data_IF_312675071177
#
_entry.id   IF_312675071177
#
_cell.length_a   1.000
_cell.length_b   1.000
_cell.length_c   1.000
_cell.angle_alpha   90.00
_cell.angle_beta   90.00
_cell.angle_gamma   90.00
#
_symmetry.space_group_name_H-M   'P 1'
#
loop_
_entity.id
_entity.type
_entity.pdbx_description
1 polymer ?
#
# COMPACT_ATOMS: atom_id res chain seq x y z
N UNK A 1 16.47 -13.88 15.37
CA UNK A 1 17.11 -12.74 15.34
C UNK A 1 16.02 -11.57 15.57
N UNK A 2 16.32 -10.74 16.35
CA UNK A 2 15.36 -9.87 16.45
C UNK A 2 15.35 -8.32 15.86
N UNK A 3 14.95 -7.51 15.62
CA UNK A 3 14.66 -6.24 15.08
C UNK A 3 15.67 -5.46 15.57
N UNK A 4 16.35 -5.35 16.68
CA UNK A 4 17.17 -4.80 17.64
C UNK A 4 18.62 -5.10 16.54
N UNK A 5 18.73 -6.79 16.69
CA UNK A 5 20.04 -7.17 16.23
C UNK A 5 20.08 -7.22 15.01
N UNK A 6 18.87 -6.98 13.98
CA UNK A 6 19.32 -6.58 12.89
C UNK A 6 19.84 -5.25 12.46
N UNK A 7 19.24 -4.59 13.24
CA UNK A 7 19.14 -2.88 13.58
C UNK A 7 20.77 -2.62 13.17
N UNK A 8 21.48 -3.19 15.03
CA UNK A 8 22.55 -2.62 15.02
C UNK A 8 23.35 -3.63 14.43
N UNK A 9 23.10 -4.63 13.79
CA UNK A 9 24.76 -5.43 13.08
C UNK A 9 24.95 -4.30 12.03
N UNK A 10 24.47 -3.51 11.12
CA UNK A 10 24.14 -2.89 10.19
C UNK A 10 24.37 -1.49 10.28
N UNK A 11 24.46 -1.01 11.40
CA UNK A 11 25.04 0.55 11.54
C UNK A 11 25.70 1.02 10.86
N UNK A 12 26.98 0.36 10.60
CA UNK A 12 27.64 1.35 9.66
C UNK A 12 27.22 1.47 8.36
N UNK A 13 26.32 0.88 8.04
CA UNK A 13 26.02 0.63 6.36
C UNK A 13 25.05 2.07 6.65
N UNK A 14 24.26 2.51 8.04
CA UNK A 14 23.76 3.44 7.51
C UNK A 14 23.79 4.67 7.95
N UNK A 15 25.09 4.79 8.84
CA UNK A 15 26.08 6.20 9.45
C UNK A 15 26.67 6.40 8.23
N UNK A 16 26.91 5.26 7.49
CA UNK A 16 27.76 5.87 5.87
C UNK A 16 27.11 7.28 4.94
N UNK A 17 27.72 8.15 5.20
CA UNK A 17 26.52 9.36 5.19
C UNK A 17 26.94 9.46 3.29
N UNK A 18 27.49 9.44 2.43
CA UNK A 18 27.65 9.74 1.66
C UNK A 18 28.84 8.48 0.18
N UNK A 19 28.14 7.63 -0.68
CA UNK A 19 28.44 7.16 -2.29
C UNK A 19 28.59 8.55 -2.92
N UNK A 20 29.85 8.48 -3.44
CA UNK A 20 29.99 9.64 -4.48
C UNK A 20 29.86 9.39 -6.27
N UNK A 21 29.02 9.48 -6.85
CA UNK A 21 28.10 8.32 -8.14
C UNK A 21 29.77 9.57 -9.32
N UNK A 22 30.39 8.36 -10.06
CA UNK A 22 31.00 8.46 -10.82
C UNK A 22 30.36 8.29 -12.48
N UNK A 23 29.54 10.00 -12.57
CA UNK A 23 29.97 10.20 -13.74
C UNK A 23 30.19 10.58 -14.95
N UNK A 24 30.21 9.02 -15.63
CA UNK A 24 31.04 9.21 -16.77
C UNK A 24 30.68 10.32 -17.95
N UNK A 25 31.73 11.24 -17.87
CA UNK A 25 31.54 12.49 -18.90
C UNK A 25 32.63 13.72 -18.50
N UNK A 26 32.06 14.80 -19.82
CA UNK A 26 33.16 15.87 -19.33
C UNK A 26 32.55 16.98 -18.34
N UNK A 27 32.57 16.44 -17.00
CA UNK A 27 31.48 17.68 -16.12
C UNK A 27 31.79 16.71 -14.58
N UNK A 28 32.24 16.84 -13.75
CA UNK A 28 32.73 15.64 -12.47
C UNK A 28 31.47 16.88 -11.74
N UNK A 29 30.53 16.81 -11.83
CA UNK A 29 29.71 16.98 -10.28
C UNK A 29 29.85 15.98 -9.26
N UNK A 30 30.30 15.91 -8.07
CA UNK A 30 30.49 14.91 -6.98
C UNK A 30 28.87 15.28 -6.50
N UNK A 31 27.94 14.51 -7.36
CA UNK A 31 27.31 14.68 -6.44
C UNK A 31 26.69 13.62 -5.20
N UNK A 32 27.03 13.93 -4.16
CA UNK A 32 26.88 13.38 -2.91
C UNK A 32 25.35 12.70 -2.71
N UNK A 33 25.53 11.30 -2.87
CA UNK A 33 24.09 10.79 -2.39
C UNK A 33 23.94 10.41 -1.29
N UNK A 34 23.20 10.14 -0.39
CA UNK A 34 22.90 9.68 1.17
C UNK A 34 22.69 8.59 1.27
N UNK A 35 23.37 7.41 0.82
CA UNK A 35 23.01 6.00 0.44
C UNK A 35 22.45 5.42 1.84
N UNK A 36 23.30 5.73 3.34
CA UNK A 36 23.18 5.30 4.12
C UNK A 36 21.24 5.72 4.94
N UNK A 37 20.80 6.98 4.74
CA UNK A 37 20.11 6.79 5.06
C UNK A 37 18.84 6.32 4.65
N UNK A 38 19.09 5.89 2.60
CA UNK A 38 17.80 6.04 1.92
C UNK A 38 18.12 4.52 2.25
N UNK A 39 18.73 3.58 2.57
CA UNK A 39 18.78 1.83 3.21
C UNK A 39 18.26 1.94 4.47
N UNK A 40 18.37 2.67 5.25
CA UNK A 40 17.76 2.64 6.56
C UNK A 40 16.17 2.57 6.50
N UNK A 41 16.00 3.71 5.31
CA UNK A 41 14.10 3.85 5.67
C UNK A 41 13.42 2.69 4.55
N UNK A 42 14.67 2.23 3.62
CA UNK A 42 14.24 1.17 3.07
C UNK A 42 13.60 0.00 3.89
N UNK A 43 14.51 -0.63 5.27
CA UNK A 43 14.66 -1.66 6.15
C UNK A 43 13.53 -1.21 6.90
N UNK A 44 13.21 0.13 7.32
CA UNK A 44 12.07 0.42 8.02
C UNK A 44 11.26 -0.25 7.77
N UNK A 45 10.57 0.40 6.44
CA UNK A 45 9.28 0.41 5.47
C UNK A 45 9.01 -1.41 5.78
N UNK A 46 10.43 -2.47 5.35
CA UNK A 46 10.00 -3.21 5.15
C UNK A 46 9.65 -3.87 6.32
N UNK A 47 10.32 -3.51 7.98
CA UNK A 47 10.09 -4.17 9.26
C UNK A 47 8.57 -3.59 9.49
N UNK A 48 8.30 -2.74 9.12
CA UNK A 48 6.31 -2.14 9.46
C UNK A 48 5.71 -2.57 8.33
N UNK A 49 5.69 -3.06 7.28
CA UNK A 49 4.76 -3.81 6.33
C UNK A 49 4.96 -5.21 6.98
N UNK A 50 5.87 -6.04 7.79
CA UNK A 50 5.73 -7.49 8.41
C UNK A 50 5.12 -7.14 9.68
N UNK A 51 4.93 -5.70 9.88
CA UNK A 51 4.45 -5.38 11.62
C UNK A 51 5.01 -6.08 12.34
N UNK A 52 6.49 -5.70 12.39
CA UNK A 52 7.54 -6.27 14.03
C UNK A 52 8.19 -4.73 14.11
N UNK A 53 7.61 -3.65 13.80
CA UNK A 53 8.50 -2.63 14.31
C UNK A 53 7.15 -2.49 16.01
N UNK A 54 6.53 -2.93 15.86
CA UNK A 54 5.51 -2.83 17.00
C UNK A 54 5.48 -4.23 18.01
N UNK A 55 5.44 -4.25 19.39
CA UNK A 55 5.18 -5.39 19.90
C UNK A 55 3.71 -5.86 19.66
N UNK A 56 3.61 -7.56 19.63
CA UNK A 56 1.84 -7.78 19.06
C UNK A 56 1.77 -8.05 20.61
N UNK A 57 -0.22 -7.85 20.39
CA UNK A 57 -0.73 -8.47 21.53
C UNK A 57 -0.84 -9.51 21.62
N UNK A 58 -0.78 -10.71 22.31
CA UNK A 58 -1.39 -12.12 22.13
C UNK A 58 -2.92 -12.13 22.32
N UNK A 59 -3.53 -11.24 22.82
CA UNK A 59 -4.82 -11.36 22.83
C UNK A 59 -5.78 -10.63 21.72
N UNK A 60 -4.85 -10.16 20.78
CA UNK A 60 -6.02 -9.63 19.61
C UNK A 60 -6.43 -10.48 18.78
N UNK A 61 -7.62 -10.00 18.02
CA UNK A 61 -8.18 -10.80 17.35
C UNK A 61 -7.65 -11.53 16.38
N UNK A 62 -7.58 -13.00 15.78
CA UNK A 62 -6.75 -13.61 14.66
C UNK A 62 -7.38 -12.71 13.52
N UNK A 63 -6.80 -12.61 12.06
CA UNK A 63 -7.62 -12.59 11.26
C UNK A 63 -8.32 -13.43 10.68
N UNK A 64 -8.26 -15.02 10.82
CA UNK A 64 -9.20 -16.14 10.54
C UNK A 64 -10.47 -15.45 10.70
N UNK A 65 -10.54 -14.88 11.81
CA UNK A 65 -11.73 -14.54 12.57
C UNK A 65 -13.07 -13.08 11.61
N UNK A 66 -11.89 -12.47 11.51
CA UNK A 66 -12.63 -11.49 10.41
C UNK A 66 -12.87 -12.10 8.61
N UNK A 67 -12.01 -12.94 8.59
CA UNK A 67 -12.10 -13.49 6.90
C UNK A 67 -13.42 -14.43 6.93
N UNK A 68 -13.56 -15.24 8.56
CA UNK A 68 -14.88 -15.88 8.29
C UNK A 68 -16.24 -14.90 8.56
N UNK A 69 -16.28 -14.00 9.36
CA UNK A 69 -17.00 -12.80 9.44
C UNK A 69 -17.04 -12.16 7.63
N UNK A 70 -15.92 -11.86 7.15
CA UNK A 70 -16.25 -11.07 5.72
C UNK A 70 -16.55 -11.94 4.61
N UNK A 71 -16.33 -13.73 4.91
CA UNK A 71 -16.92 -14.84 4.20
C UNK A 71 -18.68 -15.44 4.28
N UNK A 72 -18.96 -14.64 6.02
CA UNK A 72 -20.48 -14.80 5.91
C UNK A 72 -21.39 -13.94 4.86
N UNK A 73 -20.59 -12.78 5.16
CA UNK A 73 -21.15 -11.19 4.89
C UNK A 73 -21.39 -11.32 3.24
N UNK A 74 -20.60 -11.61 2.58
CA UNK A 74 -20.25 -11.71 1.13
C UNK A 74 -21.32 -12.72 0.49
N UNK A 75 -21.72 -13.88 1.24
CA UNK A 75 -22.58 -15.19 0.98
C UNK A 75 -23.90 -14.35 1.55
N UNK A 76 -24.13 -13.87 2.14
CA UNK A 76 -25.22 -12.89 2.32
C UNK A 76 -25.82 -11.62 1.26
N UNK A 77 -24.89 -11.01 1.42
CA UNK A 77 -24.75 -10.03 -0.29
C UNK A 77 -25.22 -10.84 -2.01
N UNK A 78 -24.38 -11.89 -1.91
CA UNK A 78 -24.95 -12.67 -2.58
C UNK A 78 -26.10 -13.45 -3.09
N UNK A 79 -26.83 -13.43 -1.76
CA UNK A 79 -27.94 -13.84 -1.51
C UNK A 79 -29.69 -12.95 -2.41
N UNK A 80 -29.10 -12.24 -1.40
CA UNK A 80 -29.42 -10.57 -1.90
C UNK A 80 -29.39 -10.00 -2.95
N UNK A 81 -28.62 -10.60 -3.65
CA UNK A 81 -28.35 -10.37 -5.29
C UNK A 81 -27.72 -8.50 -5.23
N UNK A 82 -27.14 -8.07 -4.28
CA UNK A 82 -26.42 -7.15 -4.75
C UNK A 82 -25.03 -7.21 -5.09
N UNK A 83 -24.57 -8.24 -4.50
CA UNK A 83 -23.32 -8.50 -5.19
C UNK A 83 -23.41 -9.96 -6.85
N UNK A 84 -22.73 -10.57 -8.02
CA UNK A 84 -22.66 -11.33 -8.05
C UNK A 84 -21.43 -12.55 -7.61
N UNK A 85 -21.59 -13.86 -7.47
CA UNK A 85 -20.91 -14.55 -7.30
C UNK A 85 -20.24 -14.85 -7.36
N UNK A 86 -18.36 -14.35 -6.99
CA UNK A 86 -17.44 -14.47 -8.00
C UNK A 86 -17.20 -15.70 -7.70
N UNK A 87 -16.22 -16.50 -8.57
CA UNK A 87 -14.84 -17.99 -8.47
C UNK A 87 -14.66 -17.97 -7.14
N UNK A 88 -14.19 -18.66 -6.63
CA UNK A 88 -13.75 -19.42 -5.26
C UNK A 88 -12.07 -19.46 -5.46
N UNK A 89 -11.19 -18.54 -4.74
CA UNK A 89 -10.24 -18.08 -5.21
C UNK A 89 -9.07 -19.41 -4.32
N UNK A 90 -7.92 -20.18 -5.06
CA UNK A 90 -6.98 -20.66 -4.22
C UNK A 90 -6.19 -20.09 -3.29
N UNK A 91 -6.18 -21.24 -1.73
CA UNK A 91 -5.80 -20.78 -0.85
C UNK A 91 -4.54 -20.91 -0.72
N UNK A 92 -3.87 -19.42 -0.20
CA UNK A 92 -2.73 -18.95 -0.47
C UNK A 92 -1.15 -20.04 0.17
N UNK A 93 -0.70 -21.02 -0.97
CA UNK A 93 0.10 -22.15 -0.34
C UNK A 93 1.65 -21.51 0.24
N UNK A 94 1.83 -22.45 0.89
CA UNK A 94 3.05 -22.03 2.10
C UNK A 94 4.35 -21.72 1.05
N UNK A 95 4.62 -22.32 -0.48
CA UNK A 95 5.40 -21.73 -1.42
C UNK A 95 5.60 -20.31 -1.65
N UNK A 96 4.20 -19.25 -1.69
CA UNK A 96 4.02 -18.27 -2.01
C UNK A 96 3.98 -17.25 -1.19
N UNK A 97 4.46 -17.94 0.39
CA UNK A 97 4.44 -16.79 1.24
C UNK A 97 5.80 -16.38 1.32
N UNK A 98 6.32 -15.03 0.89
CA UNK A 98 7.82 -14.49 0.98
C UNK A 98 8.47 -14.28 2.59
N UNK A 99 7.25 -13.99 3.33
CA UNK A 99 7.78 -14.45 5.25
C UNK A 99 6.82 -14.94 5.91
N UNK A 100 7.43 -15.32 7.02
CA UNK A 100 6.91 -15.97 8.86
C UNK A 100 6.40 -14.10 8.93
N UNK A 101 4.57 -14.83 8.83
CA UNK A 101 3.81 -13.82 9.44
C UNK A 101 3.67 -13.44 11.51
N UNK A 102 3.49 -12.37 11.90
CA UNK A 102 3.07 -12.35 13.27
C UNK A 102 2.19 -13.34 13.56
N UNK A 103 1.90 -13.35 15.09
CA UNK A 103 1.08 -14.31 15.71
C UNK A 103 -0.46 -13.52 15.40
N UNK A 104 -2.04 -14.20 14.99
CA UNK A 104 -2.71 -13.61 14.69
C UNK A 104 -2.62 -13.20 13.39
N UNK A 105 -2.06 -12.73 12.73
CA UNK A 105 -2.12 -12.44 10.82
C UNK A 105 -1.56 -13.73 9.98
N UNK A 106 -3.22 -13.20 8.89
CA UNK A 106 -3.06 -14.78 8.03
C UNK A 106 -2.63 -14.08 6.42
N UNK A 107 -2.00 -14.84 5.68
CA UNK A 107 -2.31 -14.64 4.50
C UNK A 107 -3.50 -15.09 4.23
N UNK A 108 -3.93 -13.94 2.84
CA UNK A 108 -5.26 -14.09 2.19
C UNK A 108 -5.17 -13.55 0.60
N UNK A 109 -5.84 -13.64 -0.33
CA UNK A 109 -6.31 -13.55 -1.30
C UNK A 109 -7.21 -12.37 -1.42
N UNK A 110 -6.22 -10.98 -2.15
CA UNK A 110 -7.59 -9.53 -1.71
C UNK A 110 -8.89 -9.56 -2.55
N UNK A 111 -8.89 -10.84 -3.76
CA UNK A 111 -10.36 -10.69 -3.83
C UNK A 111 -11.42 -11.80 -2.86
N UNK A 112 -10.86 -12.05 -1.70
CA UNK A 112 -11.32 -12.64 -0.48
C UNK A 112 -11.93 -11.38 0.65
N UNK A 113 -10.90 -10.28 0.33
CA UNK A 113 -11.41 -9.20 1.39
C UNK A 113 -11.93 -8.23 1.12
N UNK A 114 -12.66 -8.43 -0.05
CA UNK A 114 -13.16 -7.13 -1.10
C UNK A 114 -13.72 -6.94 -2.37
N UNK A 115 -14.66 -6.28 -2.31
CA UNK A 115 -14.62 -6.04 -3.97
C UNK A 115 -14.42 -5.37 -4.49
N UNK A 116 -13.73 -5.31 -5.43
CA UNK A 116 -13.27 -4.36 -6.87
C UNK A 116 -14.01 -3.37 -7.27
N UNK A 117 -14.51 -2.23 -7.39
CA UNK A 117 -15.16 -1.14 -8.13
C UNK A 117 -14.35 -0.44 -8.66
N UNK A 118 -14.50 -0.18 -9.80
CA UNK A 118 -14.25 1.17 -10.58
C UNK A 118 -15.42 1.96 -10.67
N UNK A 119 -14.89 3.25 -10.22
CA UNK A 119 -16.27 4.55 -10.14
C UNK A 119 -16.17 4.92 -11.93
N UNK A 120 -16.91 5.72 -12.38
CA UNK A 120 -17.35 6.49 -13.56
C UNK A 120 -16.69 7.76 -13.62
N UNK A 121 -15.88 8.02 -14.13
CA UNK A 121 -15.49 9.42 -15.31
C UNK A 121 -16.96 10.39 -15.82
N UNK A 122 -17.28 11.43 -15.06
CA UNK A 122 -18.76 12.26 -15.38
C UNK A 122 -17.95 12.97 -16.73
N UNK A 123 -19.19 12.91 -17.60
CA UNK A 123 -18.71 13.23 -19.12
C UNK A 123 -18.18 14.92 -18.92
N UNK A 124 -16.95 14.96 -19.46
CA UNK A 124 -16.14 16.40 -19.29
C UNK A 124 -17.05 17.50 -20.46
N UNK A 125 -18.01 17.05 -21.37
CA UNK A 125 -19.04 17.41 -21.77
C UNK A 125 -19.90 18.21 -21.09
N UNK A 126 -20.60 17.89 -20.03
CA UNK A 126 -21.60 17.95 -19.77
C UNK A 126 -20.57 19.07 -18.28
N UNK A 127 -20.33 20.95 -18.52
CA UNK A 127 -19.87 21.43 -17.67
C UNK A 127 -20.28 21.46 -16.39
N UNK A 128 -21.77 21.33 -16.40
CA UNK A 128 -22.72 21.72 -14.91
C UNK A 128 -21.81 20.60 -14.12
N UNK A 129 -21.64 19.16 -14.41
CA UNK A 129 -20.62 18.45 -13.69
C UNK A 129 -19.38 18.98 -13.26
N UNK A 130 -18.95 19.82 -13.51
CA UNK A 130 -17.70 20.49 -12.86
C UNK A 130 -17.34 21.80 -12.61
N UNK A 131 -18.83 22.46 -12.14
CA UNK A 131 -19.39 23.72 -11.40
C UNK A 131 -19.35 23.47 -9.93
N UNK A 132 -19.19 23.00 -9.59
CA UNK A 132 -19.33 22.49 -7.84
C UNK A 132 -18.24 22.71 -6.90
N UNK A 133 -17.96 21.96 -5.77
CA UNK A 133 -17.26 22.52 -5.12
C UNK A 133 -16.77 21.16 -4.11
N UNK A 134 -16.71 20.01 -4.67
CA UNK A 134 -16.22 18.07 -4.15
C UNK A 134 -14.77 18.39 -5.23
N UNK A 135 -13.59 18.40 -4.54
CA UNK A 135 -12.62 18.35 -5.42
C UNK A 135 -12.26 17.09 -6.53
N UNK A 136 -12.04 16.91 -7.39
CA UNK A 136 -11.84 16.23 -8.37
C UNK A 136 -10.42 15.64 -8.80
N UNK A 137 -9.69 14.91 -8.47
CA UNK A 137 -8.71 14.19 -8.25
C UNK A 137 -7.85 13.19 -9.43
N UNK A 138 -7.87 13.52 -10.54
CA UNK A 138 -7.32 12.68 -11.47
C UNK A 138 -5.41 12.41 -11.35
N UNK A 139 -5.52 11.10 -12.23
CA UNK A 139 -4.32 11.26 -12.58
C UNK A 139 -3.12 11.82 -12.59
N UNK A 140 -3.58 13.11 -13.12
CA UNK A 140 -2.58 14.37 -13.60
C UNK A 140 -2.47 15.02 -11.86
N UNK A 141 -3.09 14.85 -11.35
CA UNK A 141 -3.30 15.33 -9.98
C UNK A 141 -1.97 14.33 -8.95
N UNK A 142 -1.77 13.35 -9.39
CA UNK A 142 -0.63 12.37 -8.63
C UNK A 142 0.52 12.56 -8.92
N UNK A 143 1.76 12.97 -8.22
CA UNK A 143 3.06 13.10 -8.55
C UNK A 143 3.24 11.64 -8.82
N UNK A 144 4.65 11.58 -9.27
CA UNK A 144 5.47 10.19 -9.29
C UNK A 144 6.02 9.97 -7.75
N UNK A 145 5.91 11.05 -6.69
CA UNK A 145 6.14 11.04 -5.11
C UNK A 145 5.13 10.54 -4.84
N UNK A 146 4.17 10.66 -5.20
CA UNK A 146 2.92 10.02 -4.21
C UNK A 146 2.11 11.08 -3.83
N UNK A 147 2.55 12.60 -4.07
CA UNK A 147 1.93 13.67 -3.37
C UNK A 147 0.87 14.26 -4.62
N UNK A 148 -0.29 14.78 -3.60
CA UNK A 148 -1.64 14.90 -4.26
C UNK A 148 -1.64 16.72 -4.45
N UNK A 149 -1.73 17.16 -5.70
CA UNK A 149 -1.57 18.17 -6.20
C UNK A 149 -2.60 19.02 -6.15
N UNK A 150 -3.39 20.43 -5.96
CA UNK A 150 -4.39 21.05 -5.58
C UNK A 150 -5.08 20.56 -7.27
N UNK A 151 -6.96 20.13 -6.59
CA UNK A 151 -7.52 19.84 -7.81
C UNK A 151 -8.06 21.06 -8.96
N UNK A 152 -7.62 20.51 -10.06
CA UNK A 152 -8.09 21.79 -10.85
C UNK A 152 -10.00 21.76 -11.63
N UNK A 153 -10.31 20.92 -11.02
CA UNK A 153 -11.42 20.94 -11.31
C UNK A 153 -12.12 20.25 -9.77
N UNK A 154 -13.75 20.69 -9.66
CA UNK A 154 -14.48 20.30 -9.15
C UNK A 154 -16.34 19.85 -9.31
N UNK A 155 -16.34 18.72 -8.75
CA UNK A 155 -17.50 17.74 -9.19
C UNK A 155 -18.74 18.86 -8.67
N UNK A 156 -19.97 19.02 -8.73
CA UNK A 156 -21.08 18.94 -8.63
C UNK A 156 -21.56 17.66 -7.90
N UNK A 157 -22.93 17.81 -6.83
CA UNK A 157 -23.70 16.70 -6.75
C UNK A 157 -24.33 15.80 -7.75
N UNK A 158 -24.47 16.26 -8.84
CA UNK A 158 -24.71 16.21 -10.10
C UNK A 158 -23.61 15.20 -10.85
N UNK A 159 -22.69 15.67 -10.70
CA UNK A 159 -21.49 14.77 -10.61
C UNK A 159 -20.90 13.82 -10.43
#
# INVERSE_FOLDING_TARGET
>A
MTVETLITQHIDTWTSVVKTKSTSGRGSSKKLELYGMKKLRELILELAVRGKLVPQDPNDEPASVLLERIAAEKAQLVKDKKIKRSKALSVVSKKEQPFILPRGWGWERLGNIGIGATGKTPSTKQLTFFEGSIPFIGPGQITQNGEILAPEKFLSSDG
#
